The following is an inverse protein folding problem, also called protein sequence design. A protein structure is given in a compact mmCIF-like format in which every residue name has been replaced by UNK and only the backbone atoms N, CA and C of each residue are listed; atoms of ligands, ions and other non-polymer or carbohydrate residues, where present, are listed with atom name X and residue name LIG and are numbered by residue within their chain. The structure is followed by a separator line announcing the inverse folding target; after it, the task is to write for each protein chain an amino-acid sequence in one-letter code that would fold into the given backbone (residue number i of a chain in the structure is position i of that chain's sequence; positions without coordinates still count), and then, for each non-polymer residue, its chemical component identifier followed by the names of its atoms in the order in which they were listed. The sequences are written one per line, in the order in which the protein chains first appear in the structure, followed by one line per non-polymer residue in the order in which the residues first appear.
data_IF_213444154529
#
_entry.id   IF_213444154529
#
_cell.length_a   1.000
_cell.length_b   1.000
_cell.length_c   1.000
_cell.angle_alpha   90.00
_cell.angle_beta   90.00
_cell.angle_gamma   90.00
#
_symmetry.space_group_name_H-M   'P 1'
#
loop_
_entity.id
_entity.type
_entity.pdbx_description
1 polymer ?
#
# COMPACT_ATOMS: atom_id res chain seq x y z
N UNK A 1 28.83 -51.99 -1.55
CA UNK A 1 28.40 -51.68 -2.72
C UNK A 1 27.42 -50.43 -2.27
N UNK A 2 26.96 -49.22 -2.34
CA UNK A 2 26.41 -48.06 -2.20
C UNK A 2 26.36 -47.67 -0.49
N UNK A 3 26.51 -46.19 -0.87
CA UNK A 3 25.49 -45.30 -0.12
C UNK A 3 26.17 -44.41 0.12
N UNK A 4 25.12 -43.13 -0.82
CA UNK A 4 24.90 -41.80 -0.39
C UNK A 4 25.78 -40.45 -0.27
N UNK A 5 25.38 -39.52 -1.45
CA UNK A 5 24.88 -38.99 -1.85
C UNK A 5 24.77 -37.30 -1.35
N UNK A 6 25.59 -36.77 -2.07
CA UNK A 6 25.55 -34.86 -2.14
C UNK A 6 24.57 -34.05 -1.54
N UNK A 7 25.30 -33.26 -0.52
CA UNK A 7 24.68 -31.74 -1.17
C UNK A 7 24.71 -30.66 -0.06
N UNK A 8 25.94 -29.45 -0.21
CA UNK A 8 26.13 -28.27 0.19
C UNK A 8 24.70 -28.16 1.25
N UNK A 9 25.85 -27.28 2.14
CA UNK A 9 25.15 -26.33 3.34
C UNK A 9 24.08 -25.50 3.15
N UNK A 10 23.00 -25.47 3.18
CA UNK A 10 21.88 -24.24 2.74
C UNK A 10 22.23 -23.28 3.76
N UNK A 11 22.71 -21.94 3.39
CA UNK A 11 22.50 -20.51 3.98
C UNK A 11 20.85 -20.48 4.18
N UNK A 12 20.89 -20.61 6.13
CA UNK A 12 19.33 -19.92 6.18
C UNK A 12 19.29 -18.47 6.36
N UNK A 13 18.78 -17.86 5.36
CA UNK A 13 18.57 -16.46 5.41
C UNK A 13 17.73 -15.66 6.63
N UNK A 14 18.00 -14.73 7.61
CA UNK A 14 17.06 -14.48 8.65
C UNK A 14 15.94 -13.65 7.81
N UNK A 15 14.75 -14.56 8.47
CA UNK A 15 13.33 -13.75 8.25
C UNK A 15 13.64 -12.46 7.93
N UNK A 16 13.31 -11.59 7.10
CA UNK A 16 12.91 -10.16 7.01
C UNK A 16 12.39 -9.71 8.29
N UNK A 17 12.41 -9.15 8.90
CA UNK A 17 11.85 -8.77 10.18
C UNK A 17 10.57 -7.60 9.61
N UNK A 18 10.44 -7.16 8.53
CA UNK A 18 9.55 -6.32 7.71
C UNK A 18 8.83 -7.16 6.98
N UNK A 19 7.66 -6.28 6.48
CA UNK A 19 6.71 -6.70 5.41
C UNK A 19 7.34 -7.08 4.03
N UNK A 20 6.82 -7.66 3.04
CA UNK A 20 7.30 -7.70 2.02
C UNK A 20 7.84 -6.47 1.23
N UNK A 21 8.62 -6.16 0.71
CA UNK A 21 8.96 -4.56 -0.01
C UNK A 21 8.92 -3.65 1.07
N UNK A 22 9.03 -3.78 2.21
CA UNK A 22 9.59 -3.04 3.04
C UNK A 22 11.18 -2.85 3.51
N UNK A 23 11.98 -2.26 3.47
CA UNK A 23 13.45 -1.83 3.71
C UNK A 23 13.62 -0.81 5.09
N UNK A 24 14.95 -1.20 5.73
CA UNK A 24 14.84 -0.90 6.99
C UNK A 24 15.17 0.71 7.25
N UNK A 25 15.36 1.00 5.80
CA UNK A 25 15.65 2.81 5.62
C UNK A 25 14.55 3.55 5.53
N UNK A 26 13.64 3.00 4.56
CA UNK A 26 12.20 3.02 5.02
C UNK A 26 11.36 3.58 6.05
N UNK A 27 11.54 2.36 6.86
CA UNK A 27 11.05 2.50 8.31
C UNK A 27 11.72 3.75 8.87
N UNK A 28 13.04 3.74 9.13
CA UNK A 28 13.70 4.54 9.62
C UNK A 28 13.56 6.36 9.09
N UNK A 29 13.19 6.31 7.76
CA UNK A 29 12.51 7.70 7.33
C UNK A 29 11.27 7.77 8.09
N UNK A 30 10.50 6.56 8.31
CA UNK A 30 8.97 6.93 8.40
C UNK A 30 8.88 7.30 9.84
N UNK A 31 10.04 6.34 10.59
CA UNK A 31 9.61 6.55 12.26
C UNK A 31 10.13 8.75 12.42
N UNK A 32 11.72 8.73 11.60
CA UNK A 32 11.64 10.00 11.68
C UNK A 32 11.05 11.07 11.34
N UNK A 33 9.64 10.46 10.34
CA UNK A 33 9.34 11.47 9.61
C UNK A 33 7.53 11.98 10.85
N UNK A 34 7.37 10.93 11.62
CA UNK A 34 6.05 11.17 12.58
C UNK A 34 6.89 11.27 13.88
N UNK A 35 8.05 10.73 14.46
CA UNK A 35 9.00 11.81 15.48
C UNK A 35 9.22 12.80 15.32
N UNK A 36 9.37 13.79 14.57
CA UNK A 36 9.53 15.38 14.28
C UNK A 36 7.94 16.09 13.61
N UNK A 37 7.05 15.26 13.34
CA UNK A 37 5.29 15.76 12.84
C UNK A 37 5.28 16.42 14.32
N UNK A 38 4.57 17.95 13.32
CA UNK A 38 3.80 18.72 14.68
C UNK A 38 2.51 18.58 14.74
N UNK A 39 2.02 18.58 15.32
CA UNK A 39 0.34 18.54 15.60
C UNK A 39 -0.42 18.78 14.85
N UNK A 40 0.18 20.04 14.19
CA UNK A 40 -0.65 21.02 13.27
C UNK A 40 -0.81 20.19 11.91
N UNK A 41 0.93 19.77 11.53
CA UNK A 41 0.92 18.38 10.50
C UNK A 41 0.07 17.08 10.50
N UNK A 42 -0.16 16.29 11.57
CA UNK A 42 -0.94 14.98 11.68
C UNK A 42 -2.16 15.30 11.25
N UNK A 43 -2.64 16.64 12.18
CA UNK A 43 -4.23 17.25 11.95
C UNK A 43 -4.20 17.17 10.58
N UNK A 44 -3.64 18.46 9.96
CA UNK A 44 -3.91 18.71 8.47
C UNK A 44 -3.38 17.37 7.47
N UNK A 45 -2.54 16.17 7.85
CA UNK A 45 -2.87 15.06 6.89
C UNK A 45 -3.96 14.14 7.10
N UNK A 46 -4.67 14.55 8.25
CA UNK A 46 -5.78 13.62 8.53
C UNK A 46 -7.01 14.30 7.89
N UNK A 47 -6.72 15.84 8.10
CA UNK A 47 -7.78 16.54 6.97
C UNK A 47 -7.72 16.75 5.82
N UNK A 48 -6.85 16.11 5.02
CA UNK A 48 -5.98 16.08 3.57
C UNK A 48 -7.13 15.45 3.05
N UNK A 49 -7.49 14.19 3.45
CA UNK A 49 -8.38 13.75 2.87
C UNK A 49 -9.89 14.08 2.30
N UNK A 50 -10.28 14.30 3.56
CA UNK A 50 -11.59 15.54 3.15
C UNK A 50 -11.52 16.57 2.38
N UNK A 51 -9.92 17.40 1.95
CA UNK A 51 -9.93 18.54 1.29
C UNK A 51 -10.04 18.06 -0.45
N UNK A 52 -9.88 17.11 -0.55
CA UNK A 52 -9.32 16.86 -2.10
C UNK A 52 -10.82 16.95 -2.61
N UNK A 53 -10.91 18.05 -3.79
CA UNK A 53 -11.98 18.24 -4.53
C UNK A 53 -12.64 17.12 -5.71
N UNK A 54 -11.74 16.19 -5.78
CA UNK A 54 -11.80 15.14 -6.64
C UNK A 54 -12.90 14.39 -5.83
N UNK A 55 -12.62 14.27 -4.69
CA UNK A 55 -13.27 13.05 -3.74
C UNK A 55 -14.41 13.43 -2.95
N UNK A 56 -15.50 12.74 -2.57
CA UNK A 56 -16.55 12.81 -1.95
C UNK A 56 -16.52 11.74 -0.46
N UNK A 57 -17.19 11.96 0.36
CA UNK A 57 -17.60 11.60 1.35
C UNK A 57 -18.51 11.38 1.92
N UNK A 58 -19.52 10.01 1.84
CA UNK A 58 -20.71 9.87 1.70
C UNK A 58 -20.82 8.79 2.65
N UNK A 59 -22.07 8.44 3.36
CA UNK A 59 -22.35 7.25 4.03
C UNK A 59 -22.87 6.67 3.41
N UNK A 60 -22.63 4.89 3.36
CA UNK A 60 -22.90 3.92 2.77
C UNK A 60 -23.57 2.66 4.06
N UNK A 61 -24.87 2.45 3.85
CA UNK A 61 -25.22 1.07 4.41
C UNK A 61 -24.14 0.07 4.43
N UNK A 62 -23.52 -0.31 5.68
CA UNK A 62 -22.85 -1.86 5.66
C UNK A 62 -23.18 -2.46 3.96
N UNK A 63 -24.10 -3.08 4.44
CA UNK A 63 -24.43 -4.24 3.13
C UNK A 63 -24.41 -3.93 1.73
N UNK A 64 -23.93 -2.22 1.13
CA UNK A 64 -23.96 -1.84 0.22
C UNK A 64 -22.45 -1.71 -0.31
N UNK A 65 -21.68 -1.43 1.19
CA UNK A 65 -20.14 -1.70 0.55
C UNK A 65 -19.52 -2.37 -0.09
N UNK A 66 -19.62 -3.32 -0.47
CA UNK A 66 -19.15 -4.36 -1.29
C UNK A 66 -19.53 -3.54 -2.99
N UNK A 67 -20.89 -3.19 -2.81
CA UNK A 67 -21.15 -2.85 -4.55
C UNK A 67 -20.67 -1.51 -4.73
N UNK A 68 -20.32 -1.03 -3.73
CA UNK A 68 -20.22 0.76 -4.18
C UNK A 68 -18.27 0.62 -4.56
N UNK A 69 -17.71 -0.74 -3.83
CA UNK A 69 -15.98 -1.05 -3.80
C UNK A 69 -16.04 -1.33 -5.11
N UNK A 70 -17.01 -2.32 -5.81
CA UNK A 70 -16.80 -2.89 -7.06
C UNK A 70 -17.18 -1.70 -8.13
N UNK A 71 -17.79 -0.94 -7.95
CA UNK A 71 -18.37 0.23 -8.47
C UNK A 71 -17.24 0.93 -8.86
N UNK A 72 -16.55 1.76 -7.94
CA UNK A 72 -15.48 2.19 -8.08
C UNK A 72 -14.13 1.38 -8.71
N UNK A 73 -13.89 0.18 -8.57
CA UNK A 73 -13.04 -0.83 -8.93
C UNK A 73 -12.87 -0.40 -10.48
N UNK A 74 -14.36 -0.79 -11.14
CA UNK A 74 -14.54 -0.55 -12.46
C UNK A 74 -14.36 0.61 -13.00
N UNK A 75 -15.27 2.12 -12.05
CA UNK A 75 -14.77 3.48 -12.64
C UNK A 75 -12.71 3.57 -12.78
N UNK A 76 -12.10 2.99 -12.12
CA UNK A 76 -10.47 3.09 -12.27
C UNK A 76 -9.92 2.35 -13.20
N UNK A 77 -10.34 1.06 -13.48
CA UNK A 77 -10.04 0.48 -14.48
C UNK A 77 -10.75 1.07 -16.17
N UNK A 78 -11.52 1.64 -16.23
CA UNK A 78 -12.19 2.35 -17.14
C UNK A 78 -11.24 3.34 -17.53
N UNK A 79 -10.96 4.46 -16.53
CA UNK A 79 -10.13 5.35 -16.56
C UNK A 79 -8.40 5.27 -16.52
N UNK A 80 -8.31 4.39 -15.86
CA UNK A 80 -7.25 3.77 -16.81
C UNK A 80 -6.77 3.48 -18.08
N UNK A 81 -8.11 3.12 -18.50
CA UNK A 81 -7.72 2.55 -20.04
C UNK A 81 -7.91 3.96 -20.69
N UNK A 82 -8.35 5.04 -20.44
CA UNK A 82 -8.65 5.90 -21.19
C UNK A 82 -7.47 6.86 -21.47
N UNK A 83 -6.95 7.03 -19.96
CA UNK A 83 -5.58 7.50 -20.59
C UNK A 83 -4.38 7.09 -21.22
N UNK A 84 -4.69 5.66 -20.89
CA UNK A 84 -3.57 4.73 -21.48
C UNK A 84 -3.61 5.21 -22.93
N UNK A 85 -4.67 5.20 -23.63
CA UNK A 85 -5.48 4.91 -25.20
C UNK A 85 -4.83 6.01 -25.35
N UNK A 86 -4.73 7.38 -24.82
CA UNK A 86 -4.24 9.01 -24.97
C UNK A 86 -2.83 8.83 -25.58
N UNK A 87 -2.04 8.01 -24.83
CA UNK A 87 -0.94 8.20 -24.65
C UNK A 87 0.38 7.43 -25.45
N UNK A 88 -0.57 6.90 -26.59
CA UNK A 88 -0.54 6.44 -27.83
C UNK A 88 -0.68 6.90 -28.96
#
# INVERSE_FOLDING_TARGET
MKTIANSKAGTKQPLNKYPRGWTRKMIRELAEYYDNQTEDEAVAEDEAAFNDPTQAVVLVPQELVPQVHRLIARHNQAKRRRTGARAK
#
